data_IF_394030174619
#
_entry.id   IF_394030174619
#
_cell.length_a   1.000
_cell.length_b   1.000
_cell.length_c   1.000
_cell.angle_alpha   90.00
_cell.angle_beta   90.00
_cell.angle_gamma   90.00
#
_symmetry.space_group_name_H-M   'P 1'
#
loop_
_entity.id
_entity.type
_entity.pdbx_description
1 polymer ?
#
# COMPACT_ATOMS: atom_id res chain seq x y z
N UNK A 1 9.34 25.12 -23.09
CA UNK A 1 10.23 24.14 -22.29
C UNK A 1 10.27 22.90 -21.93
N UNK A 2 11.23 21.84 -22.43
CA UNK A 2 11.07 20.64 -22.22
C UNK A 2 11.19 20.16 -20.97
N UNK A 3 9.53 19.73 -20.03
CA UNK A 3 9.69 19.39 -19.07
C UNK A 3 10.30 17.80 -18.01
N UNK A 4 11.65 17.72 -18.48
CA UNK A 4 12.59 17.16 -17.75
C UNK A 4 12.16 16.42 -16.67
N UNK A 5 11.87 15.09 -16.75
CA UNK A 5 11.27 14.47 -15.41
C UNK A 5 11.48 14.55 -14.26
N UNK A 6 11.60 15.78 -13.64
CA UNK A 6 11.66 16.44 -12.22
C UNK A 6 11.25 16.27 -11.19
N UNK A 7 9.67 16.47 -11.85
CA UNK A 7 8.42 15.73 -10.40
C UNK A 7 9.04 14.35 -10.16
N UNK A 8 9.25 13.13 -11.21
CA UNK A 8 8.89 11.83 -10.55
C UNK A 8 10.36 11.75 -10.01
N UNK A 9 11.45 12.51 -10.33
CA UNK A 9 12.76 12.15 -9.29
C UNK A 9 12.72 12.93 -8.32
N UNK A 10 12.22 13.95 -7.72
CA UNK A 10 11.56 14.94 -6.40
C UNK A 10 10.76 13.89 -5.89
N UNK A 11 9.77 13.23 -6.41
CA UNK A 11 8.88 12.05 -5.67
C UNK A 11 9.86 11.34 -5.08
N UNK A 12 10.47 10.17 -6.24
CA UNK A 12 11.78 9.60 -5.43
C UNK A 12 12.75 10.06 -4.17
N UNK A 13 12.91 11.18 -4.69
CA UNK A 13 14.15 11.72 -3.09
C UNK A 13 12.77 11.82 -1.99
N UNK A 14 11.48 12.35 -1.81
CA UNK A 14 10.82 12.07 -1.22
C UNK A 14 10.70 10.59 -0.35
N UNK A 15 10.01 9.91 -1.25
CA UNK A 15 10.15 8.44 -0.90
C UNK A 15 10.79 8.12 0.23
N UNK A 16 12.62 8.16 -0.75
CA UNK A 16 13.73 7.74 -0.03
C UNK A 16 14.40 8.51 1.23
N UNK A 17 13.68 9.95 1.65
CA UNK A 17 13.81 10.67 2.97
C UNK A 17 13.00 9.98 3.74
N UNK A 18 11.63 10.23 3.29
CA UNK A 18 10.48 9.48 4.41
C UNK A 18 10.85 8.45 4.49
N UNK A 19 11.41 7.71 3.81
CA UNK A 19 11.64 6.12 4.53
C UNK A 19 12.68 6.15 4.80
N UNK A 20 14.05 6.48 4.74
CA UNK A 20 15.10 6.28 5.27
C UNK A 20 14.79 7.14 6.95
N UNK A 21 13.85 8.28 7.31
CA UNK A 21 13.50 8.90 8.71
C UNK A 21 12.76 7.42 9.02
N UNK A 22 11.89 6.87 8.64
CA UNK A 22 10.57 5.51 9.35
C UNK A 22 11.65 4.85 9.69
N UNK A 23 12.91 3.88 9.29
CA UNK A 23 13.57 3.12 9.19
C UNK A 23 13.94 3.50 10.32
N UNK A 24 14.55 4.38 10.38
CA UNK A 24 15.48 4.91 12.11
C UNK A 24 14.56 5.59 13.57
N UNK A 25 13.35 5.89 13.01
CA UNK A 25 12.82 6.55 14.16
C UNK A 25 11.25 5.48 13.93
N UNK A 26 10.86 4.51 14.48
CA UNK A 26 9.76 3.76 15.19
C UNK A 26 8.44 4.82 15.57
N UNK A 27 8.71 5.95 16.22
CA UNK A 27 7.81 6.89 16.69
C UNK A 27 7.39 7.86 15.46
N UNK A 28 8.30 7.72 14.44
CA UNK A 28 8.16 8.70 12.76
C UNK A 28 6.92 7.46 12.27
N UNK A 29 7.52 6.68 12.19
CA UNK A 29 7.19 5.43 11.34
C UNK A 29 5.61 5.22 11.51
N UNK A 30 5.10 4.60 13.05
CA UNK A 30 3.92 4.84 13.61
C UNK A 30 2.96 6.19 13.61
N UNK A 31 3.60 7.33 13.69
CA UNK A 31 2.66 8.48 13.06
C UNK A 31 2.28 8.65 11.76
N UNK A 32 2.86 7.99 10.70
CA UNK A 32 2.91 8.51 10.33
C UNK A 32 2.01 7.32 8.42
N UNK A 33 2.49 5.75 9.27
CA UNK A 33 1.93 4.69 8.98
C UNK A 33 0.18 4.89 8.55
N UNK A 34 -0.44 3.76 7.63
CA UNK A 34 -1.61 4.06 7.48
C UNK A 34 -2.46 2.85 8.79
N UNK A 35 -2.83 3.29 9.28
CA UNK A 35 -3.89 2.71 10.47
C UNK A 35 -5.30 3.24 10.52
N UNK A 36 -6.01 1.35 10.12
CA UNK A 36 -7.61 1.51 10.08
C UNK A 36 -8.16 2.53 11.53
N UNK A 37 -7.56 2.01 12.87
CA UNK A 37 -8.49 3.33 13.92
C UNK A 37 -8.03 4.46 13.99
N UNK A 38 -6.64 4.64 13.51
CA UNK A 38 -6.16 5.77 13.34
C UNK A 38 -6.77 6.88 12.57
N UNK A 39 -7.51 6.56 11.07
CA UNK A 39 -8.25 6.86 10.24
C UNK A 39 -9.57 7.40 10.74
N UNK A 40 -10.36 5.97 10.67
CA UNK A 40 -11.88 6.08 11.14
C UNK A 40 -12.01 6.45 12.39
N UNK A 41 -11.79 6.22 13.39
CA UNK A 41 -11.74 6.62 14.98
C UNK A 41 -11.02 8.04 15.64
N UNK A 42 -9.94 8.27 15.20
CA UNK A 42 -9.08 9.28 15.63
C UNK A 42 -8.88 10.31 14.19
N UNK A 43 -10.19 10.23 13.31
CA UNK A 43 -9.62 11.12 12.52
C UNK A 43 -8.14 11.62 11.68
N UNK A 44 -7.29 10.74 11.84
CA UNK A 44 -6.15 10.93 11.05
C UNK A 44 -5.72 11.35 9.46
N UNK A 45 -6.36 11.88 9.04
CA UNK A 45 -6.86 11.42 7.86
C UNK A 45 -5.29 11.52 6.73
N UNK A 46 -4.35 12.63 7.19
CA UNK A 46 -3.23 12.66 6.88
C UNK A 46 -2.30 11.44 6.10
N UNK A 47 -2.49 10.50 7.52
CA UNK A 47 -2.29 8.93 7.21
C UNK A 47 -2.55 8.06 5.60
N UNK A 48 -3.59 8.72 5.03
CA UNK A 48 -4.19 8.24 3.62
C UNK A 48 -2.83 8.38 2.46
N UNK A 49 -2.27 10.06 2.88
CA UNK A 49 -1.52 10.26 1.97
C UNK A 49 -0.03 9.72 2.94
N UNK A 50 0.75 10.18 4.12
CA UNK A 50 1.70 10.11 4.25
C UNK A 50 2.53 8.60 4.13
N UNK A 51 1.15 7.62 4.40
CA UNK A 51 2.02 6.15 4.63
C UNK A 51 2.33 5.57 3.36
N UNK A 52 2.10 6.54 2.28
CA UNK A 52 2.52 6.08 0.37
C UNK A 52 4.34 6.39 0.53
N UNK A 53 4.90 7.36 1.75
CA UNK A 53 5.71 7.64 1.70
C UNK A 53 7.23 7.02 2.58
N UNK A 54 6.89 5.94 3.39
CA UNK A 54 7.55 4.81 4.34
C UNK A 54 7.30 3.81 3.39
N UNK A 55 8.30 2.94 4.02
CA UNK A 55 8.54 1.39 3.44
C UNK A 55 8.82 0.64 4.56
N UNK A 56 8.52 -0.51 5.00
CA UNK A 56 9.15 -1.55 5.99
C UNK A 56 10.72 -1.63 5.73
N UNK A 57 10.90 -1.64 4.48
CA UNK A 57 12.72 -2.31 4.07
C UNK A 57 12.97 -1.73 2.90
N UNK A 58 14.72 -1.66 2.64
CA UNK A 58 15.14 -1.12 1.53
C UNK A 58 14.79 -1.73 0.15
N UNK A 59 14.65 -3.26 0.57
CA UNK A 59 13.66 -3.84 -0.98
C UNK A 59 13.05 -3.26 -1.67
N UNK A 60 11.83 -3.00 -0.29
CA UNK A 60 10.75 -2.52 -0.69
C UNK A 60 11.07 -1.24 -1.51
N UNK A 61 11.10 -0.43 -0.67
CA UNK A 61 11.78 1.22 -1.47
C UNK A 61 12.01 0.90 -2.44
N UNK A 62 13.45 0.16 -2.93
CA UNK A 62 14.28 -0.54 -3.82
C UNK A 62 13.20 -0.85 -4.94
N UNK A 63 12.40 -1.82 -4.93
CA UNK A 63 11.74 -2.12 -6.30
C UNK A 63 10.58 -0.95 -6.35
N UNK A 64 9.43 -0.50 -5.48
CA UNK A 64 9.04 1.03 -5.53
C UNK A 64 10.12 2.02 -6.40
N UNK A 65 11.06 2.79 -6.00
CA UNK A 65 11.80 3.56 -6.78
C UNK A 65 11.63 2.98 -7.95
N UNK A 66 12.42 1.85 -8.33
CA UNK A 66 13.11 1.01 -9.81
C UNK A 66 11.83 1.89 -10.72
N UNK A 67 10.42 0.91 -10.09
CA UNK A 67 9.18 0.83 -11.32
C UNK A 67 8.98 2.24 -11.24
N UNK A 68 8.50 3.01 -10.27
CA UNK A 68 8.21 4.36 -10.37
C UNK A 68 9.12 5.49 -11.29
N UNK A 69 10.48 5.33 -11.43
CA UNK A 69 11.51 5.96 -12.15
C UNK A 69 11.14 5.20 -13.95
N UNK A 70 11.37 3.41 -13.62
CA UNK A 70 10.73 3.42 -15.11
C UNK A 70 9.59 3.41 -15.79
N UNK A 71 8.75 3.83 -15.80
CA UNK A 71 7.20 4.15 -16.05
C UNK A 71 6.71 5.65 -15.84
N UNK A 72 7.36 6.02 -15.12
CA UNK A 72 6.86 7.61 -14.67
C UNK A 72 7.71 9.11 -15.68
N UNK A 73 8.58 8.36 -16.25
CA UNK A 73 9.35 9.53 -17.38
C UNK A 73 8.09 9.85 -18.25
N UNK A 74 7.82 8.93 -19.14
CA UNK A 74 7.17 8.60 -20.44
C UNK A 74 5.61 9.13 -19.95
N UNK A 75 5.14 9.03 -18.77
CA UNK A 75 3.59 9.89 -18.79
C UNK A 75 3.90 11.20 -18.20
N UNK A 76 4.79 11.52 -17.76
CA UNK A 76 5.20 13.20 -17.03
C UNK A 76 5.39 13.50 -18.07
N UNK A 77 6.22 13.34 -19.50
CA UNK A 77 6.63 13.82 -21.06
C UNK A 77 4.83 14.12 -21.32
N UNK A 78 4.38 12.94 -21.48
CA UNK A 78 2.89 13.18 -22.48
C UNK A 78 1.59 14.06 -21.41
N UNK A 79 1.56 14.24 -20.57
CA UNK A 79 0.56 14.38 -19.84
C UNK A 79 0.79 15.87 -18.95
N UNK A 80 2.19 16.41 -18.65
CA UNK A 80 2.65 17.41 -18.08
C UNK A 80 2.59 17.43 -16.46
N UNK A 81 3.46 17.80 -15.68
CA UNK A 81 3.92 17.66 -13.91
C UNK A 81 2.65 17.60 -13.87
N UNK A 82 1.84 18.84 -13.77
CA UNK A 82 0.46 18.76 -12.81
C UNK A 82 -0.47 17.18 -12.89
N UNK A 83 -0.34 17.10 -14.36
CA UNK A 83 -1.62 16.37 -14.40
C UNK A 83 -0.50 14.57 -14.10
N UNK A 84 0.36 14.39 -14.11
CA UNK A 84 1.35 13.36 -13.57
C UNK A 84 1.25 13.18 -12.16
N UNK A 85 1.39 14.43 -11.38
CA UNK A 85 1.01 14.69 -10.05
C UNK A 85 -0.29 14.42 -9.19
N UNK A 86 -1.52 14.69 -10.03
CA UNK A 86 -2.64 14.39 -10.30
C UNK A 86 -2.61 12.54 -10.02
N UNK A 87 -2.53 12.11 -11.09
CA UNK A 87 -1.82 10.89 -11.41
C UNK A 87 -1.44 9.85 -10.12
N UNK A 88 -0.13 10.68 -9.85
CA UNK A 88 0.15 9.73 -8.24
C UNK A 88 -0.88 9.69 -7.25
N UNK A 89 -1.16 10.97 -7.06
CA UNK A 89 -1.80 11.58 -5.46
C UNK A 89 -3.28 10.56 -5.62
N UNK A 90 -3.92 10.54 -6.60
CA UNK A 90 -4.99 9.97 -6.90
C UNK A 90 -4.74 8.30 -6.65
N UNK A 91 -4.25 7.81 -7.40
CA UNK A 91 -3.53 6.22 -7.33
C UNK A 91 -2.91 6.18 -5.86
N UNK A 92 -2.62 7.22 -5.40
CA UNK A 92 -2.59 6.09 -3.74
C UNK A 92 -3.26 6.46 -2.98
N UNK A 93 -4.32 7.47 -2.80
CA UNK A 93 -5.47 7.51 -2.72
C UNK A 93 -6.42 6.60 -2.76
N UNK A 94 -6.39 6.14 -3.71
CA UNK A 94 -7.16 5.18 -4.29
C UNK A 94 -7.10 4.06 -4.13
N UNK A 95 -5.62 3.51 -4.16
CA UNK A 95 -5.35 2.40 -3.18
C UNK A 95 -5.77 2.36 -1.66
N UNK A 96 -5.29 3.72 -0.71
CA UNK A 96 -5.52 3.50 0.41
C UNK A 96 -7.25 3.28 0.81
N UNK A 97 -8.13 3.88 0.03
CA UNK A 97 -8.94 4.05 0.29
C UNK A 97 -9.85 2.42 -0.09
N UNK A 98 -9.67 1.88 -1.01
CA UNK A 98 -9.80 0.50 -0.97
C UNK A 98 -9.32 -0.31 0.40
N UNK A 99 -8.10 -0.44 0.50
CA UNK A 99 -7.82 -1.02 1.82
C UNK A 99 -8.83 -0.62 2.72
N UNK A 100 -8.91 0.53 2.67
CA UNK A 100 -9.67 1.17 4.14
C UNK A 100 -10.96 0.81 4.33
N UNK A 101 -11.60 1.10 2.74
CA UNK A 101 -13.24 0.13 2.78
C UNK A 101 -13.50 -1.82 3.20
N UNK A 102 -12.30 -2.14 2.54
CA UNK A 102 -11.95 -3.26 2.91
C UNK A 102 -11.68 -4.09 4.47
N UNK A 103 -10.97 -3.20 4.92
CA UNK A 103 -10.21 -3.15 6.18
C UNK A 103 -10.89 -2.91 7.63
N UNK A 104 -11.83 -1.58 7.22
CA UNK A 104 -13.07 -1.15 8.10
C UNK A 104 -13.44 -1.98 9.43
N UNK A 105 -13.24 -2.92 9.57
CA UNK A 105 -13.74 -3.48 10.72
C UNK A 105 -12.32 -4.12 11.69
N UNK A 106 -11.35 -4.13 10.78
CA UNK A 106 -9.81 -5.03 11.34
C UNK A 106 -9.00 -3.37 11.77
N UNK A 107 -8.97 -2.69 12.73
CA UNK A 107 -8.56 -1.68 13.45
C UNK A 107 -7.23 -1.56 13.66
N UNK A 108 -6.59 -2.66 13.70
CA UNK A 108 -5.18 -2.84 13.74
C UNK A 108 -4.38 -2.82 12.10
N UNK A 109 -5.21 -3.51 11.53
CA UNK A 109 -4.85 -3.13 9.76
C UNK A 109 -3.65 -2.43 9.54
N UNK A 110 -2.70 -2.58 9.05
CA UNK A 110 -1.80 -1.32 9.37
C UNK A 110 -0.47 -1.07 7.96
N UNK A 111 -0.60 -0.34 6.58
CA UNK A 111 0.42 -0.44 5.55
C UNK A 111 0.96 0.75 5.53
N UNK A 112 2.19 0.71 4.36
CA UNK A 112 2.63 1.34 4.39
C UNK A 112 3.60 1.09 2.57
N UNK A 113 3.93 2.02 2.07
CA UNK A 113 4.43 2.06 0.51
C UNK A 113 3.72 2.87 -0.59
N UNK A 114 4.41 2.94 -1.40
CA UNK A 114 4.45 3.46 -2.77
C UNK A 114 3.56 3.24 -3.72
N UNK A 115 3.55 1.50 -3.36
CA UNK A 115 2.78 0.75 -4.09
C UNK A 115 1.64 0.86 -4.94
N UNK A 116 0.55 1.72 -3.87
CA UNK A 116 -0.63 1.87 -4.80
C UNK A 116 -0.29 2.95 -6.01
N UNK A 117 0.31 3.90 -5.70
CA UNK A 117 0.66 4.82 -6.40
C UNK A 117 1.50 4.71 -7.56
N UNK A 118 2.39 3.78 -7.09
CA UNK A 118 3.51 3.41 -8.69
C UNK A 118 2.55 2.24 -9.37
N UNK A 119 2.03 1.51 -8.62
CA UNK A 119 0.60 0.61 -9.90
C UNK A 119 0.04 1.32 -10.73
N UNK A 120 -0.93 2.65 -10.08
CA UNK A 120 -1.73 3.51 -10.78
C UNK A 120 -0.78 4.48 -12.20
N UNK A 121 0.69 4.15 -11.62
CA UNK A 121 1.34 5.09 -12.76
C UNK A 121 1.63 3.66 -13.80
N UNK A 122 1.63 2.13 -13.73
CA UNK A 122 1.66 1.28 -14.53
C UNK A 122 1.01 1.37 -15.33
N UNK A 123 -0.49 1.01 -14.94
CA UNK A 123 -1.32 0.89 -15.45
C UNK A 123 -2.01 2.07 -16.26
N UNK A 124 -1.61 3.39 -15.73
CA UNK A 124 -1.49 4.15 -16.53
C UNK A 124 -0.82 4.30 -18.22
N UNK A 125 0.49 3.77 -17.65
CA UNK A 125 1.31 3.19 -19.02
C UNK A 125 0.22 2.22 -20.05
N UNK A 126 -0.02 1.38 -19.25
CA UNK A 126 -0.97 0.23 -20.16
C UNK A 126 -1.74 0.74 -20.96
N UNK A 127 -2.41 2.09 -20.44
CA UNK A 127 -3.59 2.16 -21.04
C UNK A 127 -3.37 3.47 -22.33
N UNK A 128 -2.51 4.46 -21.93
CA UNK A 128 -1.51 5.03 -23.01
C UNK A 128 -0.78 4.74 -23.91
N UNK A 129 -0.14 3.66 -23.93
CA UNK A 129 0.79 3.30 -24.90
C UNK A 129 0.69 1.38 -25.33
N UNK A 130 -0.47 1.83 -25.69
CA UNK A 130 -0.38 0.60 -26.92
C UNK A 130 0.49 0.10 -27.39
N UNK A 131 0.48 -1.60 -27.28
CA UNK A 131 1.78 -1.94 -27.65
C UNK A 131 2.97 -2.46 -26.84
N UNK A 132 3.01 -1.59 -25.93
CA UNK A 132 4.25 -1.54 -24.76
C UNK A 132 4.30 -2.74 -24.20
N UNK A 133 5.95 -2.82 -23.65
CA UNK A 133 5.86 -4.02 -23.10
C UNK A 133 6.49 -4.07 -22.11
N UNK A 134 6.11 -4.35 -20.84
CA UNK A 134 6.96 -4.80 -19.31
C UNK A 134 8.05 -6.08 -19.72
N UNK A 135 9.06 -5.35 -19.20
CA UNK A 135 10.51 -6.15 -18.68
C UNK A 135 10.33 -6.23 -17.45
N UNK A 136 11.22 -7.94 -17.12
CA UNK A 136 11.20 -8.23 -15.55
C UNK A 136 12.90 -7.92 -15.04
N UNK A 137 12.65 -7.23 -13.94
CA UNK A 137 14.00 -6.85 -13.31
C UNK A 137 14.79 -8.21 -13.52
N UNK A 138 16.61 -8.27 -13.91
CA UNK A 138 17.07 -9.41 -13.99
C UNK A 138 16.44 -10.35 -15.15
N UNK A 139 16.08 -10.39 -15.86
CA UNK A 139 15.39 -11.24 -17.20
C UNK A 139 15.29 -10.82 -18.48
N UNK A 140 16.05 -11.56 -19.25
CA UNK A 140 16.08 -11.32 -20.71
C UNK A 140 14.91 -11.04 -21.63
N UNK A 141 13.99 -11.19 -20.65
CA UNK A 141 12.27 -11.16 -21.85
C UNK A 141 11.77 -9.88 -21.30
N UNK A 142 10.51 -9.76 -21.81
CA UNK A 142 9.22 -8.95 -22.33
C UNK A 142 8.22 -9.71 -22.21
N UNK A 143 7.18 -9.24 -21.96
CA UNK A 143 5.96 -9.37 -22.10
C UNK A 143 4.70 -8.50 -22.76
N UNK A 144 4.00 -8.22 -23.29
CA UNK A 144 2.61 -7.25 -23.84
C UNK A 144 2.31 -6.86 -22.56
N UNK A 145 2.41 -5.59 -22.13
CA UNK A 145 1.67 -4.93 -21.09
C UNK A 145 0.14 -5.13 -20.70
N UNK A 146 -0.61 -5.56 -21.85
CA UNK A 146 -2.24 -6.11 -21.34
C UNK A 146 -2.30 -7.33 -20.62
N UNK A 147 -1.04 -8.42 -21.22
CA UNK A 147 -1.00 -9.41 -20.33
C UNK A 147 -0.60 -9.24 -18.79
N UNK A 148 0.39 -8.31 -18.74
CA UNK A 148 0.58 -7.82 -17.35
C UNK A 148 -0.32 -7.43 -16.69
N UNK A 149 -1.02 -6.55 -16.81
CA UNK A 149 -2.25 -5.70 -16.39
C UNK A 149 -3.56 -6.89 -15.91
N UNK A 150 -3.92 -7.66 -16.82
CA UNK A 150 -4.83 -8.39 -16.71
C UNK A 150 -4.47 -9.50 -15.69
N UNK A 151 -3.21 -10.00 -15.92
CA UNK A 151 -2.99 -11.12 -14.89
C UNK A 151 -2.41 -10.46 -13.76
N UNK A 152 -2.17 -9.59 -13.45
CA UNK A 152 -2.06 -8.04 -12.25
C UNK A 152 -3.45 -8.11 -11.40
N UNK A 153 -4.54 -7.80 -11.88
CA UNK A 153 -5.84 -7.79 -11.89
C UNK A 153 -6.38 -9.27 -10.99
N UNK A 154 -5.81 -10.07 -11.92
CA UNK A 154 -6.57 -11.34 -11.12
C UNK A 154 -5.70 -11.78 -10.06
N UNK A 155 -4.21 -11.74 -10.07
CA UNK A 155 -3.20 -12.25 -9.09
C UNK A 155 -4.16 -10.96 -7.79
N UNK A 156 -4.29 -10.40 -7.84
CA UNK A 156 -4.38 -9.02 -6.78
C UNK A 156 -5.67 -9.30 -6.00
N UNK A 157 -6.97 -10.33 -6.75
CA UNK A 157 -8.12 -10.69 -6.70
C UNK A 157 -8.35 -11.67 -5.84
N UNK A 158 -7.20 -12.32 -6.40
CA UNK A 158 -6.63 -13.98 -5.49
C UNK A 158 -5.74 -13.52 -4.30
N UNK A 159 -5.20 -12.64 -4.24
CA UNK A 159 -4.51 -12.40 -3.02
C UNK A 159 -5.12 -11.48 -1.96
N UNK A 160 -6.10 -10.50 -2.55
CA UNK A 160 -7.44 -10.70 -1.13
C UNK A 160 -7.88 -11.57 -1.01
N UNK A 161 -8.54 -12.63 -1.55
CA UNK A 161 -9.58 -13.44 -0.94
C UNK A 161 -8.85 -14.74 -0.10
N UNK A 162 -7.24 -14.60 -0.25
CA UNK A 162 -6.62 -15.66 0.17
C UNK A 162 -5.88 -15.45 1.51
N UNK A 163 -5.23 -14.28 1.60
CA UNK A 163 -4.94 -13.14 2.95
C UNK A 163 -3.57 -14.47 3.53
N UNK A 164 -2.89 -14.87 2.26
CA UNK A 164 -1.31 -15.65 2.91
C UNK A 164 -0.59 -14.63 2.80
N UNK A 165 -0.10 -13.76 2.38
CA UNK A 165 1.09 -12.88 2.01
C UNK A 165 0.48 -11.72 2.85
N UNK A 166 1.60 -10.52 3.18
CA UNK A 166 1.68 -9.47 3.49
C UNK A 166 1.64 -8.62 2.82
N UNK A 167 1.27 -8.79 1.59
CA UNK A 167 1.01 -7.95 0.09
C UNK A 167 -0.29 -7.40 0.46
N UNK A 168 -0.40 -5.85 0.51
CA UNK A 168 -1.51 -4.97 0.42
C UNK A 168 -2.65 -4.87 -1.00
N UNK A 169 -2.82 -6.08 -1.80
CA UNK A 169 -3.02 -6.61 -2.71
C UNK A 169 -4.43 -5.33 -2.92
N UNK A 170 -5.06 -4.85 -2.09
CA UNK A 170 -6.25 -4.49 -2.17
C UNK A 170 -5.59 -2.91 -2.13
N UNK A 171 -4.79 -2.60 -1.99
CA UNK A 171 -4.10 -1.00 -1.75
C UNK A 171 -3.37 -1.13 -3.56
N UNK A 172 -2.89 -2.23 -4.36
CA UNK A 172 -2.28 -2.03 -5.55
C UNK A 172 -3.77 -2.50 -6.28
N UNK A 173 -4.49 -2.88 -6.16
CA UNK A 173 -5.76 -3.05 -7.18
C UNK A 173 -6.90 -1.77 -7.10
N UNK A 174 -7.09 -1.16 -6.17
CA UNK A 174 -7.16 0.13 -5.89
C UNK A 174 -6.54 0.97 -6.48
N UNK A 175 -5.34 1.24 -6.09
CA UNK A 175 -4.28 2.26 -7.37
C UNK A 175 -4.12 1.95 -8.74
N UNK A 176 -4.27 0.74 -9.11
CA UNK A 176 -3.94 0.26 -10.55
C UNK A 176 -5.78 0.70 -11.26
N UNK A 177 -6.89 0.62 -11.03
CA UNK A 177 -7.79 0.80 -11.37
C UNK A 177 -8.26 2.03 -11.23
N UNK A 178 -7.94 3.20 -10.10
CA UNK A 178 -8.02 4.53 -10.14
C UNK A 178 -6.75 4.91 -10.98
N UNK A 179 -5.62 4.64 -11.01
CA UNK A 179 -4.91 5.61 -11.98
C UNK A 179 -4.96 5.41 -13.77
N UNK A 180 -5.70 3.99 -13.54
CA UNK A 180 -5.89 4.02 -14.91
C UNK A 180 -6.97 4.93 -15.62
N UNK A 181 -8.27 5.28 -14.71
CA UNK A 181 -9.59 6.00 -15.11
C UNK A 181 -9.12 7.07 -15.21
N UNK A 182 -7.69 7.73 -13.83
CA UNK A 182 -7.62 9.07 -14.10
C UNK A 182 -6.67 9.66 -15.40
N UNK A 183 -5.92 8.46 -15.88
CA UNK A 183 -5.11 8.49 -17.43
C UNK A 183 -6.35 8.83 -18.13
N UNK A 184 -6.94 7.95 -18.33
CA UNK A 184 -8.12 7.90 -19.47
C UNK A 184 -8.98 9.59 -19.19
N UNK A 185 -9.10 9.57 -17.74
CA UNK A 185 -9.97 10.98 -17.84
C UNK A 185 -9.12 12.26 -18.50
N UNK A 186 -7.89 12.20 -18.09
CA UNK A 186 -7.18 13.03 -18.88
C UNK A 186 -6.92 13.20 -20.24
N UNK A 187 -6.32 11.55 -20.61
CA UNK A 187 -5.88 11.87 -22.12
C UNK A 187 -7.03 10.70 -22.31
N UNK A 188 -8.24 10.98 -23.19
CA UNK A 188 -9.59 10.60 -23.65
C UNK A 188 -9.04 9.75 -25.12
N UNK A 189 -8.13 10.25 -25.81
CA UNK A 189 -7.74 9.87 -26.79
C UNK A 189 -6.89 8.03 -26.83
N UNK A 190 -6.27 7.98 -25.28
CA UNK A 190 -6.52 6.69 -25.14
C UNK A 190 -7.48 5.99 -25.19
N UNK A 191 -8.87 6.34 -25.18
CA UNK A 191 -9.85 5.08 -25.36
C UNK A 191 -10.21 5.02 -26.66
N UNK A 192 -9.81 5.55 -27.59
CA UNK A 192 -9.98 5.32 -29.08
C UNK A 192 -8.90 4.53 -29.19
N UNK A 193 -7.75 4.64 -28.98
CA UNK A 193 -6.73 3.96 -29.59
C UNK A 193 -6.23 2.84 -28.32
N UNK A 194 -6.68 2.75 -28.00
CA UNK A 194 -6.59 1.41 -26.79
C UNK A 194 -7.99 0.48 -25.56
N UNK A 195 -9.21 1.22 -26.07
CA UNK A 195 -10.11 0.85 -25.38
C UNK A 195 -10.31 -0.87 -25.01
N UNK A 196 -9.98 -1.84 -25.89
CA UNK A 196 -9.70 -3.33 -25.59
C UNK A 196 -9.31 -3.66 -24.63
N UNK A 197 -8.05 -3.02 -24.05
CA UNK A 197 -6.81 -3.25 -22.87
C UNK A 197 -7.97 -2.76 -22.07
N UNK A 198 -7.80 -1.46 -22.24
CA UNK A 198 -8.69 -0.79 -20.92
C UNK A 198 -9.91 -1.32 -20.63
N UNK A 199 -10.54 -1.87 -21.33
CA UNK A 199 -12.15 -2.28 -20.80
C UNK A 199 -11.67 -4.02 -20.33
N UNK A 200 -10.81 -4.87 -20.91
CA UNK A 200 -10.54 -6.03 -20.19
C UNK A 200 -9.73 -5.65 -18.77
N UNK A 201 -9.31 -4.85 -18.45
CA UNK A 201 -8.73 -4.85 -17.30
C UNK A 201 -9.47 -3.87 -16.00
N UNK A 202 -10.43 -2.70 -16.49
CA UNK A 202 -11.28 -2.11 -15.70
C UNK A 202 -12.53 -2.77 -15.71
N UNK A 203 -13.36 -3.35 -16.46
CA UNK A 203 -14.22 -4.09 -16.39
C UNK A 203 -13.89 -5.48 -14.83
N UNK A 204 -13.36 -6.54 -15.39
CA UNK A 204 -13.28 -7.29 -13.95
C UNK A 204 -12.78 -6.69 -12.85
N UNK A 205 -11.66 -5.60 -12.93
CA UNK A 205 -11.50 -5.63 -11.64
C UNK A 205 -12.64 -4.21 -11.17
N UNK A 206 -13.14 -3.67 -11.77
CA UNK A 206 -14.45 -2.78 -10.91
C UNK A 206 -15.49 -3.59 -10.76
N UNK A 207 -15.58 -4.94 -11.80
CA UNK A 207 -16.48 -6.15 -10.63
C UNK A 207 -15.99 -6.51 -9.95
N UNK A 208 -14.90 -6.64 -9.96
CA UNK A 208 -14.10 -7.76 -8.47
C UNK A 208 -14.78 -6.68 -7.11
N UNK A 209 -14.23 -5.18 -7.35
CA UNK A 209 -14.20 -4.55 -6.23
C UNK A 209 -15.59 -4.55 -5.72
N UNK A 210 -16.24 -4.01 -6.97
CA UNK A 210 -18.13 -4.28 -6.49
C UNK A 210 -18.26 -5.23 -5.76
N UNK A 211 -17.77 -6.51 -6.14
CA UNK A 211 -18.54 -7.72 -5.50
C UNK A 211 -17.86 -8.17 -4.22
N UNK A 212 -16.40 -7.39 -4.03
CA UNK A 212 -16.11 -7.19 -2.76
C UNK A 212 -16.72 -6.21 -1.48
N UNK A 213 -16.80 -5.07 -1.76
CA UNK A 213 -17.81 -4.09 -1.24
C UNK A 213 -19.33 -5.07 -0.98
N UNK A 214 -19.85 -5.51 -1.93
CA UNK A 214 -21.78 -5.55 -2.10
C UNK A 214 -21.66 -6.95 -1.47
N UNK A 215 -20.71 -8.00 -2.00
CA UNK A 215 -20.91 -9.41 -1.65
C UNK A 215 -19.75 -9.90 -1.17
N UNK A 216 -19.20 -10.02 -0.08
CA UNK A 216 -18.22 -10.08 0.18
C UNK A 216 -17.93 -11.73 0.47
N UNK A 217 -19.29 -12.07 0.84
CA UNK A 217 -19.63 -13.87 1.26
C UNK A 217 -19.34 -14.36 -0.06
N UNK A 218 -19.10 -13.96 -1.36
CA UNK A 218 -18.87 -14.69 -2.83
C UNK A 218 -18.03 -14.88 -3.03
N UNK A 219 -17.12 -14.14 -2.31
CA UNK A 219 -15.06 -13.93 -2.36
C UNK A 219 -14.58 -14.52 -1.05
N UNK A 220 -14.85 -14.44 -0.07
CA UNK A 220 -14.38 -14.93 0.90
C UNK A 220 -14.55 -16.53 1.15
N UNK A 221 -14.17 -17.37 0.79
CA UNK A 221 -13.82 -18.78 1.50
C UNK A 221 -13.68 -18.86 2.52
N UNK A 222 -14.40 -19.40 3.31
CA UNK A 222 -14.39 -19.75 5.02
C UNK A 222 -13.61 -20.25 5.39
N UNK A 223 -12.09 -19.93 5.53
CA UNK A 223 -10.86 -19.91 6.27
C UNK A 223 -11.12 -21.13 7.62
N UNK A 224 -11.76 -22.30 7.98
CA UNK A 224 -11.54 -23.02 9.22
C UNK A 224 -10.31 -23.03 9.85
N UNK A 225 -9.38 -22.70 8.96
CA UNK A 225 -7.57 -23.06 9.10
C UNK A 225 -6.92 -21.50 9.93
N UNK A 226 -7.84 -20.56 10.26
CA UNK A 226 -6.98 -19.66 11.20
C UNK A 226 -7.20 -19.77 12.77
N UNK A 227 -8.21 -20.94 13.10
CA UNK A 227 -8.59 -21.44 14.51
C UNK A 227 -7.20 -22.25 14.85
N UNK A 228 -6.22 -22.38 13.98
CA UNK A 228 -4.87 -22.87 14.53
C UNK A 228 -3.64 -23.13 13.95
N UNK A 229 -3.02 -22.06 13.14
CA UNK A 229 -1.35 -21.92 12.74
C UNK A 229 -0.93 -20.93 13.40
N UNK A 230 -0.23 -21.01 14.78
CA UNK A 230 1.07 -20.47 15.20
C UNK A 230 2.16 -21.72 14.42
N UNK A 231 2.67 -20.52 13.20
CA UNK A 231 3.92 -21.63 12.44
C UNK A 231 4.96 -21.39 11.83
N UNK A 232 4.66 -19.74 10.71
CA UNK A 232 5.21 -19.91 9.79
C UNK A 232 5.37 -18.42 10.05
N UNK A 233 6.00 -17.78 10.51
CA UNK A 233 6.18 -16.03 10.32
C UNK A 233 7.71 -15.16 9.80
N UNK A 234 6.89 -14.53 8.38
CA UNK A 234 7.26 -14.06 8.22
C UNK A 234 7.91 -12.78 8.92
N UNK A 235 8.90 -11.93 7.99
CA UNK A 235 9.51 -10.45 8.64
C UNK A 235 8.84 -9.95 9.44
N UNK A 236 7.12 -9.66 8.94
CA UNK A 236 6.38 -8.51 9.03
C UNK A 236 5.46 -9.45 10.05
N UNK A 237 5.54 -10.45 10.24
CA UNK A 237 4.61 -11.24 11.39
C UNK A 237 5.60 -10.90 12.64
N UNK A 238 7.06 -10.90 12.49
CA UNK A 238 7.39 -10.37 13.67
C UNK A 238 7.84 -9.23 14.19
N UNK A 239 7.35 -8.34 13.31
CA UNK A 239 7.26 -7.32 13.55
C UNK A 239 5.62 -6.92 14.12
N UNK A 240 4.56 -7.69 13.93
CA UNK A 240 3.57 -7.54 14.57
C UNK A 240 3.34 -8.61 15.59
N UNK A 241 4.22 -9.15 15.88
CA UNK A 241 4.11 -9.97 17.01
C UNK A 241 4.89 -9.42 18.06
N UNK A 242 5.92 -8.42 17.63
CA UNK A 242 6.84 -8.21 18.62
C UNK A 242 6.09 -6.84 19.21
N UNK A 243 4.89 -6.01 18.15
CA UNK A 243 3.97 -5.27 18.25
C UNK A 243 2.94 -5.79 19.27
N UNK A 244 2.05 -6.87 19.56
CA UNK A 244 1.61 -7.43 19.90
C UNK A 244 1.64 -7.85 21.39
N UNK A 245 3.38 -8.32 21.70
CA UNK A 245 4.02 -9.07 22.83
C UNK A 245 4.14 -7.18 23.55
N UNK A 246 4.35 -6.42 23.01
CA UNK A 246 4.80 -5.07 23.68
C UNK A 246 3.59 -4.84 24.30
N UNK A 247 2.64 -4.78 23.58
CA UNK A 247 1.00 -4.53 23.76
C UNK A 247 0.40 -5.06 25.67
N UNK A 248 0.65 -6.27 25.16
CA UNK A 248 0.14 -7.11 26.04
C UNK A 248 1.32 -7.13 27.23
N UNK A 249 2.62 -6.36 27.21
CA UNK A 249 3.21 -5.98 28.45
C UNK A 249 3.23 -5.03 28.72
N UNK A 250 2.75 -3.80 28.00
CA UNK A 250 1.91 -2.55 28.66
C UNK A 250 1.14 -2.91 28.91
N UNK A 251 0.22 -3.88 28.36
CA UNK A 251 -1.40 -3.98 28.93
C UNK A 251 -1.39 -4.34 30.77
N UNK A 252 -0.42 -5.39 30.78
CA UNK A 252 0.20 -6.36 32.46
C UNK A 252 -0.07 -5.28 33.08
N UNK A 253 1.24 -4.87 32.40
CA UNK A 253 1.77 -3.72 33.99
C UNK A 253 0.92 -2.47 34.14
N UNK A 254 0.09 -1.92 33.04
CA UNK A 254 -1.66 -1.38 33.57
C UNK A 254 -2.08 -1.71 34.52
N UNK A 255 -2.37 -3.49 34.45
CA UNK A 255 -3.53 -4.15 35.12
C UNK A 255 -2.83 -4.13 36.37
N UNK A 256 -1.68 -4.40 36.47
CA UNK A 256 -0.99 -4.80 37.75
C UNK A 256 -0.90 -3.15 38.55
N UNK A 257 -0.47 -1.80 37.83
CA UNK A 257 -1.05 -0.85 38.42
C UNK A 257 -2.17 -0.39 39.08
N UNK A 258 -3.18 -0.90 38.38
CA UNK A 258 -4.51 -0.74 38.63
C UNK A 258 -5.03 -1.53 39.42
N UNK A 259 -4.30 -2.30 40.09
CA UNK A 259 -4.77 -3.08 41.04
C UNK A 259 -3.87 -3.32 41.74
N UNK A 260 -2.81 -2.92 42.48
CA UNK A 260 -1.57 -2.99 43.11
C UNK A 260 -0.74 -1.39 43.45
N UNK A 261 -0.86 -0.76 42.77
CA UNK A 261 -1.01 0.77 42.86
C UNK A 261 0.88 1.02 41.99
N UNK A 262 1.31 1.87 41.64
CA UNK A 262 2.64 1.86 40.78
C UNK A 262 3.75 1.14 41.79
N UNK A 263 3.78 1.34 43.04
CA UNK A 263 4.66 0.56 43.43
C UNK A 263 5.19 -0.40 43.59
N UNK A 264 4.27 -1.23 43.10
CA UNK A 264 4.55 -2.87 43.32
C UNK A 264 5.09 -3.74 41.89
N UNK A 265 5.22 -2.18 40.91
CA UNK A 265 6.31 -2.49 39.99
C UNK A 265 7.82 -3.07 40.56
N UNK A 266 8.47 -4.41 40.07
CA UNK A 266 9.69 -4.19 40.14
C UNK A 266 10.34 -3.34 39.67
N UNK A 267 11.98 -2.99 39.79
CA UNK A 267 12.79 -2.39 38.96
C UNK A 267 12.76 -2.55 37.24
N UNK A 268 12.95 -3.78 37.10
CA UNK A 268 12.90 -4.17 35.59
C UNK A 268 11.48 -3.83 34.41
N UNK A 269 10.25 -3.95 35.81
CA UNK A 269 8.94 -3.10 34.75
C UNK A 269 8.73 -1.82 35.10
N UNK A 270 9.65 -1.23 35.32
CA UNK A 270 9.42 0.59 36.17
C UNK A 270 10.40 0.78 34.66
N UNK A 271 11.23 -0.02 34.74
CA UNK A 271 12.45 0.66 33.47
C UNK A 271 11.98 0.61 32.12
N UNK A 272 11.13 -1.06 32.11
CA UNK A 272 10.20 -1.52 30.61
C UNK A 272 9.24 0.01 30.65
N UNK A 273 8.35 0.33 31.49
CA UNK A 273 7.41 1.24 31.51
C UNK A 273 7.71 2.19 30.73
N UNK A 274 9.23 3.27 31.70
CA UNK A 274 9.72 4.28 31.63
C UNK A 274 10.02 4.39 29.88
N UNK A 275 10.90 3.29 29.35
CA UNK A 275 11.00 3.06 27.78
C UNK A 275 10.39 3.33 27.49
N UNK A 276 9.02 2.88 27.62
CA UNK A 276 7.73 2.97 26.98
C UNK A 276 7.04 3.84 26.64
N UNK A 277 7.19 4.76 28.31
CA UNK A 277 6.73 6.20 28.04
C UNK A 277 7.21 7.00 27.39
N UNK A 278 8.95 6.62 26.95
CA UNK A 278 9.96 7.68 26.38
C UNK A 278 9.64 7.53 24.81
N UNK A 279 9.29 6.30 24.26
CA UNK A 279 8.53 5.94 23.26
C UNK A 279 7.40 6.60 22.59
N UNK A 280 6.91 6.91 22.77
CA UNK A 280 5.53 7.92 22.62
C UNK A 280 5.64 9.37 22.07
#
# INVERSE_FOLDING_TARGET
MAYIGLINLALIVVNIVMSYKGLKDHSFFDRYSFEVDNILVYKDYKRMVTSGFLHVSWMHLFFNMFALYAFSTSLELRMGPSSFLTLYFASLIGGNLLSLLIHRNHGDYSAVGASGAVCGIIFASIALFPGMRIGFFGLPFSIPAWIYGLLYVLYSIYGIRSKRDNIGHEAHLGGALIGMLVAVCIVPEAIAENYPTILSILFPGALAVYLIITRPHLLLVDNQYFKTHIGDYDIDDRYNLDRMDRQQEIDLLLEKIHKKGIKSLTKKERDTLEKYSQSV
#
